data_IF_855950766679
#
_entry.id   IF_855950766679
#
_cell.length_a   1.000
_cell.length_b   1.000
_cell.length_c   1.000
_cell.angle_alpha   90.00
_cell.angle_beta   90.00
_cell.angle_gamma   90.00
#
_symmetry.space_group_name_H-M   'P 1'
#
loop_
_entity.id
_entity.type
_entity.pdbx_description
1 polymer ?
#
# COMPACT_ATOMS: atom_id res chain seq x y z
N UNK A 1 20.26 31.62 -46.63
CA UNK A 1 19.54 32.57 -45.68
C UNK A 1 18.86 30.75 -44.86
N UNK A 2 19.32 30.74 -43.76
CA UNK A 2 19.24 29.27 -42.96
C UNK A 2 17.48 29.07 -42.48
N UNK A 3 16.99 27.95 -43.19
CA UNK A 3 15.64 27.22 -42.82
C UNK A 3 15.91 26.52 -41.65
N UNK A 4 16.07 26.46 -40.35
CA UNK A 4 16.24 25.86 -39.62
C UNK A 4 15.29 25.52 -38.26
N UNK A 5 14.10 24.43 -38.66
CA UNK A 5 12.81 23.77 -38.25
C UNK A 5 13.67 23.60 -36.83
N UNK A 6 13.24 23.70 -35.79
CA UNK A 6 13.97 22.77 -34.74
C UNK A 6 12.39 22.16 -34.41
N UNK A 7 12.68 21.17 -34.69
CA UNK A 7 11.52 20.24 -33.90
C UNK A 7 12.02 19.47 -32.70
N UNK A 8 11.69 20.35 -31.58
CA UNK A 8 11.99 19.73 -30.23
C UNK A 8 10.98 18.85 -29.21
N UNK A 9 11.44 17.94 -29.55
CA UNK A 9 10.83 16.61 -28.78
C UNK A 9 10.02 17.06 -27.83
N UNK A 10 8.88 17.16 -27.37
CA UNK A 10 8.13 16.70 -26.44
C UNK A 10 8.15 15.22 -25.54
N UNK A 11 9.23 15.02 -24.98
CA UNK A 11 9.23 13.74 -23.72
C UNK A 11 8.58 14.20 -22.91
N UNK A 12 7.00 14.31 -22.93
CA UNK A 12 6.55 14.27 -21.63
C UNK A 12 6.58 12.47 -21.34
N UNK A 13 7.40 12.39 -19.99
CA UNK A 13 8.09 11.19 -19.36
C UNK A 13 6.85 11.64 -18.50
N UNK A 14 5.64 11.06 -18.48
CA UNK A 14 5.04 10.63 -17.27
C UNK A 14 5.29 9.86 -15.85
N UNK A 15 6.02 10.76 -14.92
CA UNK A 15 6.66 10.17 -13.53
C UNK A 15 5.60 9.92 -12.89
N UNK A 16 5.00 8.86 -12.94
CA UNK A 16 3.93 8.14 -11.67
C UNK A 16 5.02 8.45 -10.67
N UNK A 17 4.76 9.53 -10.07
CA UNK A 17 5.44 9.69 -8.40
C UNK A 17 3.73 8.78 -7.29
N UNK A 18 5.27 7.54 -7.54
CA UNK A 18 4.52 6.68 -6.11
C UNK A 18 3.85 7.83 -4.84
N UNK A 19 2.69 7.36 -4.45
CA UNK A 19 2.85 7.76 -2.96
C UNK A 19 3.58 7.99 -1.94
N UNK A 20 3.82 8.87 -0.95
CA UNK A 20 4.26 8.56 -0.03
C UNK A 20 3.71 7.79 1.06
N UNK A 21 4.51 7.00 1.69
CA UNK A 21 3.78 5.34 2.51
C UNK A 21 3.31 6.44 3.87
N UNK A 22 3.37 7.07 4.14
CA UNK A 22 2.61 7.85 5.55
C UNK A 22 1.26 8.40 5.21
N UNK A 23 1.67 8.68 4.03
CA UNK A 23 0.31 9.62 3.38
C UNK A 23 -0.86 7.88 2.82
N UNK A 24 -0.26 6.98 1.89
CA UNK A 24 -0.72 6.22 2.13
C UNK A 24 -1.88 5.24 3.45
N UNK A 25 -0.91 4.88 4.59
CA UNK A 25 -1.18 4.84 5.43
C UNK A 25 -2.01 5.06 6.28
N UNK A 26 -2.57 6.47 6.23
CA UNK A 26 -4.01 7.27 6.04
C UNK A 26 -5.10 6.48 6.36
N UNK A 27 -5.44 5.58 5.19
CA UNK A 27 -6.58 5.13 4.74
C UNK A 27 -6.46 3.72 5.61
N UNK A 28 -5.53 3.59 6.24
CA UNK A 28 -5.37 2.39 6.79
C UNK A 28 -5.77 2.02 8.67
N UNK A 29 -5.78 3.54 9.37
CA UNK A 29 -5.59 3.66 10.72
C UNK A 29 -7.16 3.84 11.25
N UNK A 30 -8.11 3.90 10.53
CA UNK A 30 -9.69 3.59 11.02
C UNK A 30 -9.64 2.05 12.02
N UNK A 31 -8.93 1.20 11.51
CA UNK A 31 -9.23 0.09 11.58
C UNK A 31 -7.65 -0.65 12.59
N UNK A 32 -6.82 -0.09 11.98
CA UNK A 32 -5.49 -0.82 12.28
C UNK A 32 -4.95 0.07 14.04
N UNK A 33 -5.15 1.45 13.74
CA UNK A 33 -4.58 2.26 14.75
C UNK A 33 -3.64 3.42 14.05
N UNK A 34 -3.26 4.03 14.68
CA UNK A 34 -2.37 5.17 14.24
C UNK A 34 -0.45 4.43 14.00
N UNK A 35 -0.17 3.57 15.03
CA UNK A 35 0.52 3.00 14.84
C UNK A 35 0.29 1.41 14.54
N UNK A 36 -0.55 1.21 13.90
CA UNK A 36 -1.21 -0.49 13.53
C UNK A 36 -1.23 -1.28 15.07
N UNK A 37 -1.33 -0.31 16.13
CA UNK A 37 -1.49 -0.89 17.34
C UNK A 37 -3.14 -2.04 17.51
N UNK A 38 -3.86 -1.98 16.73
CA UNK A 38 -5.07 -2.47 17.15
C UNK A 38 -5.49 -3.37 16.04
N UNK A 39 -5.82 -4.38 16.76
CA UNK A 39 -6.48 -5.77 16.32
C UNK A 39 -7.56 -5.06 15.29
N UNK A 40 -7.14 -5.13 14.33
CA UNK A 40 -8.56 -5.01 13.21
C UNK A 40 -9.81 -5.82 13.28
N UNK A 41 -11.27 -5.40 12.96
CA UNK A 41 -11.94 -5.76 13.08
C UNK A 41 -12.09 -7.36 12.12
N UNK A 42 -12.76 -8.48 12.57
CA UNK A 42 -12.17 -9.65 11.86
C UNK A 42 -11.19 -10.29 11.57
N UNK A 43 -9.98 -9.79 12.45
CA UNK A 43 -8.93 -10.26 12.39
C UNK A 43 -9.16 -11.53 13.08
N UNK A 44 -8.02 -12.48 12.87
CA UNK A 44 -7.90 -13.66 13.95
C UNK A 44 -6.84 -13.76 14.33
N UNK A 45 -6.47 -14.10 15.77
CA UNK A 45 -5.05 -14.50 16.14
C UNK A 45 -4.57 -13.33 16.70
N UNK A 46 -5.31 -12.32 17.08
CA UNK A 46 -4.78 -11.35 18.32
C UNK A 46 -3.68 -10.51 17.75
N UNK A 47 -3.86 -10.73 15.97
CA UNK A 47 -2.66 -10.18 15.05
C UNK A 47 -2.66 -8.45 15.14
N UNK A 48 -1.76 -7.87 15.27
CA UNK A 48 -1.55 -6.15 14.81
C UNK A 48 -0.58 -6.29 13.63
N UNK A 49 -0.57 -5.01 13.30
CA UNK A 49 0.50 -4.70 11.88
C UNK A 49 1.83 -3.79 11.68
N UNK A 50 1.70 -3.26 13.17
CA UNK A 50 2.88 -2.44 13.37
C UNK A 50 4.38 -3.30 13.53
N UNK A 51 5.29 -2.60 12.84
CA UNK A 51 6.58 -3.20 13.24
C UNK A 51 6.39 -4.82 12.11
N UNK A 52 5.29 -5.40 11.65
CA UNK A 52 5.11 -6.16 11.36
C UNK A 52 6.02 -6.79 9.66
N UNK A 53 6.95 -7.58 9.36
CA UNK A 53 7.88 -8.21 8.84
C UNK A 53 7.52 -7.17 7.00
N UNK A 54 8.21 -6.10 6.23
CA UNK A 54 7.52 -5.30 5.22
C UNK A 54 7.18 -6.55 3.63
N UNK A 55 8.44 -7.57 3.97
CA UNK A 55 7.79 -8.66 2.79
C UNK A 55 6.51 -9.57 3.24
N UNK A 56 5.95 -10.11 4.53
CA UNK A 56 4.95 -10.43 4.90
C UNK A 56 3.76 -9.22 4.72
N UNK A 57 3.88 -8.14 5.03
CA UNK A 57 2.52 -6.77 4.34
C UNK A 57 2.83 -6.80 3.07
N UNK A 58 3.59 -6.52 2.05
CA UNK A 58 3.69 -6.92 0.82
C UNK A 58 2.69 -8.22 0.46
N UNK A 59 3.24 -9.20 0.74
CA UNK A 59 2.72 -10.75 0.04
C UNK A 59 0.78 -10.27 0.67
N UNK A 60 0.90 -9.79 1.59
CA UNK A 60 -1.03 -9.91 1.94
C UNK A 60 -1.31 -8.85 1.30
N UNK A 61 -0.75 -7.83 1.17
CA UNK A 61 -1.65 -6.65 0.14
C UNK A 61 -1.35 -7.24 -1.03
N UNK A 62 -1.02 -7.50 -1.60
CA UNK A 62 -0.57 -8.20 -2.77
C UNK A 62 -1.59 -9.45 -3.29
N UNK A 63 -1.46 -10.19 -1.95
CA UNK A 63 -2.82 -11.09 -1.85
C UNK A 63 -4.27 -10.91 -2.28
N UNK A 64 -4.34 -9.57 -0.54
CA UNK A 64 -5.50 -9.01 -1.04
C UNK A 64 -6.33 -8.23 -2.41
N UNK A 65 -5.16 -7.68 -2.80
CA UNK A 65 -5.36 -7.10 -4.21
C UNK A 65 -5.96 -8.02 -4.84
N UNK A 66 -5.47 -9.56 -5.22
CA UNK A 66 -5.80 -10.23 -5.78
C UNK A 66 -7.07 -11.26 -5.82
N UNK A 67 -7.43 -11.24 -4.23
CA UNK A 67 -8.44 -12.14 -4.08
C UNK A 67 -7.59 -13.26 -3.14
N UNK A 68 -6.38 -13.29 -3.56
CA UNK A 68 -5.84 -14.90 -2.75
C UNK A 68 -5.38 -15.09 -1.54
N UNK A 69 -5.63 -13.82 -0.99
CA UNK A 69 -4.75 -13.78 0.12
C UNK A 69 -5.38 -14.68 1.70
N UNK A 70 -5.20 -15.80 2.33
CA UNK A 70 -6.18 -16.33 3.40
C UNK A 70 -5.60 -16.77 4.76
N UNK A 71 -5.73 -15.09 5.17
CA UNK A 71 -4.89 -15.35 6.94
C UNK A 71 -5.98 -15.86 7.58
N UNK A 72 -7.24 -16.16 7.00
CA UNK A 72 -8.81 -16.69 8.08
C UNK A 72 -9.48 -15.53 8.24
N UNK A 73 -10.01 -15.51 9.48
CA UNK A 73 -10.76 -13.99 9.68
C UNK A 73 -12.03 -13.46 8.75
N UNK A 74 -12.58 -12.02 8.60
CA UNK A 74 -12.99 -11.34 8.13
C UNK A 74 -12.50 -10.81 6.64
N UNK A 75 -11.48 -11.33 5.63
CA UNK A 75 -10.80 -11.06 4.58
C UNK A 75 -11.30 -10.26 3.68
N UNK A 76 -12.42 -10.48 3.24
CA UNK A 76 -13.38 -9.84 2.57
C UNK A 76 -13.61 -8.10 2.69
N UNK A 77 -13.39 -8.17 4.30
CA UNK A 77 -13.29 -6.39 4.38
C UNK A 77 -11.79 -5.89 3.57
N UNK A 78 -10.92 -6.55 3.50
CA UNK A 78 -9.46 -6.48 2.98
C UNK A 78 -9.46 -5.85 1.52
N UNK A 79 -9.88 -7.31 0.85
CA UNK A 79 -10.57 -7.47 -0.63
C UNK A 79 -11.45 -6.32 -1.31
N UNK A 80 -12.19 -5.98 -0.49
CA UNK A 80 -13.17 -4.56 -0.99
C UNK A 80 -11.94 -3.77 -0.68
N UNK A 81 -11.44 -3.41 0.69
CA UNK A 81 -10.47 -2.06 0.63
C UNK A 81 -9.31 -2.13 -0.64
N UNK A 82 -8.65 -3.02 -0.60
CA UNK A 82 -7.55 -2.87 -1.38
C UNK A 82 -8.09 -2.71 -3.06
N UNK A 83 -9.19 -2.97 -3.35
CA UNK A 83 -9.88 -2.78 -4.76
C UNK A 83 -10.31 -1.38 -4.46
N UNK A 84 -10.56 -0.82 -3.73
CA UNK A 84 -11.08 0.53 -3.35
C UNK A 84 -9.91 1.36 -3.54
N UNK A 85 -8.91 1.52 -2.55
CA UNK A 85 -7.93 1.72 -2.87
C UNK A 85 -6.95 2.26 -4.02
N UNK A 86 -7.14 1.28 -4.94
CA UNK A 86 -6.47 1.22 -6.50
C UNK A 86 -4.19 1.58 -6.21
N UNK A 87 -4.13 0.74 -4.92
CA UNK A 87 -2.69 1.10 -4.67
C UNK A 87 -1.76 -0.05 -6.18
N UNK A 88 -1.06 1.08 -6.78
CA UNK A 88 0.05 0.57 -7.65
C UNK A 88 0.76 -0.39 -7.02
N UNK A 89 1.96 -1.22 -6.87
CA UNK A 89 2.77 -2.12 -6.58
C UNK A 89 4.11 -1.27 -6.41
N UNK A 90 4.02 -0.25 -6.52
CA UNK A 90 5.20 0.92 -5.68
C UNK A 90 4.61 1.42 -4.12
N UNK A 91 3.09 1.44 -4.71
CA UNK A 91 1.84 1.94 -3.53
C UNK A 91 2.30 0.64 -2.42
N UNK A 92 2.18 -0.17 -2.44
CA UNK A 92 1.99 -1.59 -1.92
C UNK A 92 3.31 -1.26 -1.53
N UNK A 93 4.64 -1.64 -2.27
CA UNK A 93 6.20 -1.27 -1.50
C UNK A 93 6.52 -0.04 -0.30
N UNK A 94 5.51 0.96 -0.75
CA UNK A 94 5.56 2.12 0.19
C UNK A 94 4.99 1.86 1.47
N UNK A 95 3.92 1.62 1.49
CA UNK A 95 3.22 1.48 2.60
C UNK A 95 3.57 0.76 3.84
N UNK A 96 4.23 -0.53 2.81
CA UNK A 96 4.56 -1.45 3.90
C UNK A 96 5.93 -1.68 4.13
N UNK A 97 6.89 -0.41 3.63
CA UNK A 97 8.12 0.01 4.46
C UNK A 97 7.52 0.77 5.38
N UNK A 98 6.62 1.56 5.13
CA UNK A 98 6.07 2.36 6.10
C UNK A 98 5.71 1.61 7.80
N UNK A 99 4.35 0.81 7.41
CA UNK A 99 4.29 0.03 8.40
C UNK A 99 5.16 -1.11 9.29
N UNK A 100 6.41 -1.12 8.18
CA UNK A 100 7.38 -2.05 8.91
C UNK A 100 8.22 -1.57 9.85
N UNK A 101 7.89 -0.45 10.10
CA UNK A 101 9.01 1.00 10.91
C UNK A 101 7.98 1.67 11.66
N UNK A 102 6.65 1.14 11.68
CA UNK A 102 6.29 1.64 13.26
C UNK A 102 6.48 0.72 14.02
N UNK A 103 6.15 0.97 15.84
CA UNK A 103 6.26 0.37 16.73
C UNK A 103 5.59 -0.65 16.76
N UNK A 104 6.48 -2.04 17.09
CA UNK A 104 6.00 -3.53 17.60
C UNK A 104 5.02 -3.24 19.05
N UNK A 105 3.90 -3.89 18.35
CA UNK A 105 3.27 -3.88 19.87
C UNK A 105 3.62 -5.67 20.77
#
# INVERSE_FOLDING_TARGET
MMKKVLLGLMLASGCLMAADGATLYKKCIACHGVNGERVAPGSKGNITIGGMDKARIIEQLQGYKAGTADNGGAKAIMYANMKNFKFTDADIEAVSDYISKLPKK
#
